data_IF_463388956882
#
_entry.id   IF_463388956882
#
_cell.length_a   1.000
_cell.length_b   1.000
_cell.length_c   1.000
_cell.angle_alpha   90.00
_cell.angle_beta   90.00
_cell.angle_gamma   90.00
#
_symmetry.space_group_name_H-M   'P 1'
#
loop_
_entity.id
_entity.type
_entity.pdbx_description
1 polymer ?
#
# COMPACT_ATOMS: atom_id res chain seq x y z
N UNK A 1 -9.86 8.93 -12.76
CA UNK A 1 -9.96 7.82 -11.28
C UNK A 1 -10.21 6.81 -11.78
N UNK A 2 -10.37 5.78 -10.70
CA UNK A 2 -10.80 4.12 -10.75
C UNK A 2 -12.31 4.62 -9.58
N UNK A 3 -13.49 4.48 -9.44
CA UNK A 3 -14.75 4.38 -9.30
C UNK A 3 -14.59 4.15 -7.76
N UNK A 4 -13.54 2.62 -7.35
CA UNK A 4 -13.70 2.10 -6.16
C UNK A 4 -11.97 2.87 -5.12
N UNK A 5 -11.46 3.84 -5.76
CA UNK A 5 -10.54 4.87 -5.26
C UNK A 5 -11.18 5.95 -4.12
N UNK A 6 -12.27 6.80 -5.53
CA UNK A 6 -13.24 7.51 -5.08
C UNK A 6 -13.92 7.28 -3.92
N UNK A 7 -14.86 6.11 -3.41
CA UNK A 7 -15.60 5.45 -2.69
C UNK A 7 -14.80 4.94 -1.45
N UNK A 8 -13.41 4.31 -1.34
CA UNK A 8 -12.23 4.73 -0.80
C UNK A 8 -12.12 5.86 0.14
N UNK A 9 -11.78 6.66 -0.45
CA UNK A 9 -11.42 8.40 -0.25
C UNK A 9 -12.40 9.04 0.78
N UNK A 10 -13.83 9.17 -0.36
CA UNK A 10 -14.77 9.62 0.53
C UNK A 10 -15.36 9.22 1.79
N UNK A 11 -15.07 7.08 1.54
CA UNK A 11 -15.16 6.80 2.87
C UNK A 11 -14.16 7.65 4.21
N UNK A 12 -12.87 7.78 3.70
CA UNK A 12 -11.62 8.77 4.84
C UNK A 12 -12.31 9.99 4.91
N UNK A 13 -13.00 10.52 3.94
CA UNK A 13 -12.90 12.25 3.90
C UNK A 13 -13.99 12.35 4.76
N UNK A 14 -15.32 11.86 4.53
CA UNK A 14 -16.94 12.35 4.78
C UNK A 14 -16.91 11.18 6.48
N UNK A 15 -16.92 11.95 7.45
CA UNK A 15 -17.50 11.76 8.94
C UNK A 15 -18.59 10.94 9.07
N UNK A 16 -19.76 11.31 8.16
CA UNK A 16 -20.99 10.32 8.21
C UNK A 16 -20.68 9.37 7.19
N UNK A 17 -19.91 8.61 6.84
CA UNK A 17 -19.84 7.39 5.90
C UNK A 17 -19.28 6.55 7.48
N UNK A 18 -19.24 6.83 8.49
CA UNK A 18 -18.70 5.92 9.50
C UNK A 18 -20.09 5.06 9.98
N UNK A 19 -21.39 5.99 9.79
CA UNK A 19 -22.57 5.39 9.93
C UNK A 19 -22.63 3.89 9.00
N UNK A 20 -23.57 3.18 9.75
CA UNK A 20 -23.19 1.59 8.97
C UNK A 20 -24.74 2.09 7.34
N UNK A 21 -25.29 2.71 7.90
CA UNK A 21 -26.42 2.53 6.69
C UNK A 21 -26.00 3.34 5.94
N UNK A 22 -25.97 4.45 6.16
CA UNK A 22 -25.18 5.28 4.98
C UNK A 22 -24.16 4.78 4.47
N UNK A 23 -22.90 4.13 4.56
CA UNK A 23 -22.20 3.39 4.32
C UNK A 23 -22.45 2.11 3.57
N UNK A 24 -23.58 1.49 3.85
CA UNK A 24 -24.26 0.18 2.77
C UNK A 24 -24.46 1.32 1.22
N UNK A 25 -25.38 2.42 1.44
CA UNK A 25 -26.54 3.16 1.06
C UNK A 25 -24.91 3.75 -0.49
N UNK A 26 -24.06 3.97 0.15
CA UNK A 26 -22.74 4.74 -0.93
C UNK A 26 -22.04 3.58 -1.31
N UNK A 27 -21.82 2.47 -0.83
CA UNK A 27 -21.42 1.13 -1.42
C UNK A 27 -22.89 0.94 -2.56
N UNK A 28 -23.97 0.36 -2.31
CA UNK A 28 -24.56 0.22 -3.38
C UNK A 28 -24.86 1.17 -4.27
N UNK A 29 -24.81 2.71 -3.99
CA UNK A 29 -25.37 3.56 -5.05
C UNK A 29 -23.37 3.44 -5.90
N UNK A 30 -22.23 2.85 -5.80
CA UNK A 30 -20.99 3.24 -6.22
C UNK A 30 -21.60 2.22 -7.38
N UNK A 31 -20.47 2.92 -8.58
CA UNK A 31 -20.31 1.90 -10.00
C UNK A 31 -19.50 0.88 -9.60
N UNK A 32 -19.09 -0.11 -9.12
CA UNK A 32 -18.76 -1.29 -8.64
C UNK A 32 -19.62 -2.70 -9.26
N UNK A 33 -18.69 -3.38 -9.18
CA UNK A 33 -18.72 -4.57 -9.69
C UNK A 33 -19.65 -5.34 -8.51
N UNK A 34 -20.27 -6.24 -8.57
CA UNK A 34 -21.01 -6.78 -7.73
C UNK A 34 -20.36 -7.63 -6.73
N UNK A 35 -19.50 -8.59 -6.75
CA UNK A 35 -18.59 -9.23 -6.12
C UNK A 35 -17.50 -8.01 -5.20
N UNK A 36 -17.16 -6.59 -5.52
CA UNK A 36 -16.54 -5.80 -4.92
C UNK A 36 -17.19 -5.23 -3.91
N UNK A 37 -18.74 -4.58 -4.18
CA UNK A 37 -19.86 -4.56 -3.18
C UNK A 37 -19.88 -5.49 -2.25
N UNK A 38 -20.10 -6.66 -2.60
CA UNK A 38 -20.41 -7.94 -1.50
C UNK A 38 -19.20 -7.72 -0.51
N UNK A 39 -17.83 -7.84 -1.11
CA UNK A 39 -16.64 -8.38 -0.25
C UNK A 39 -16.52 -6.62 0.97
N UNK A 40 -17.03 -5.59 -0.16
CA UNK A 40 -17.09 -4.23 0.55
C UNK A 40 -18.20 -4.45 2.09
N UNK A 41 -19.56 -4.96 1.63
CA UNK A 41 -20.60 -5.15 2.95
C UNK A 41 -20.46 -6.10 3.97
N UNK A 42 -19.42 -7.26 3.50
CA UNK A 42 -19.25 -7.94 4.47
C UNK A 42 -18.45 -7.68 5.07
N UNK A 43 -17.16 -6.96 4.82
CA UNK A 43 -15.92 -6.28 5.75
C UNK A 43 -15.14 -7.42 4.96
N UNK A 44 -14.96 -7.88 4.33
CA UNK A 44 -13.78 -8.91 3.94
C UNK A 44 -12.78 -8.71 3.46
N UNK A 45 -12.25 -8.57 3.88
CA UNK A 45 -10.50 -7.51 4.33
C UNK A 45 -9.57 -8.85 2.91
N UNK A 46 -9.56 -9.61 3.07
CA UNK A 46 -8.94 -10.66 2.38
C UNK A 46 -8.56 -11.14 1.19
N UNK A 47 -10.51 -11.07 0.60
CA UNK A 47 -10.75 -11.06 -0.69
C UNK A 47 -10.76 -9.42 -1.34
N UNK A 48 -11.20 -8.38 -0.44
CA UNK A 48 -10.55 -6.69 -1.26
C UNK A 48 -9.18 -6.74 -1.22
N UNK A 49 -8.22 -7.16 -0.58
CA UNK A 49 -6.75 -7.17 -0.77
C UNK A 49 -6.36 -7.85 -2.36
N UNK A 50 -7.07 -8.57 -2.42
CA UNK A 50 -7.19 -9.71 -3.68
C UNK A 50 -7.79 -8.97 -4.88
N UNK A 51 -8.42 -8.47 -4.46
CA UNK A 51 -9.46 -7.65 -5.74
C UNK A 51 -8.86 -6.82 -6.00
N UNK A 52 -8.51 -6.10 -5.73
CA UNK A 52 -7.62 -4.36 -5.55
C UNK A 52 -6.14 -4.90 -5.81
N UNK A 53 -5.57 -6.11 -6.04
CA UNK A 53 -4.29 -6.08 -6.08
C UNK A 53 -3.29 -5.44 -4.70
N UNK A 54 -3.36 -5.93 -4.08
CA UNK A 54 -2.71 -4.90 -2.86
C UNK A 54 -2.02 -6.35 -2.43
N UNK A 55 -0.59 -6.03 -2.75
CA UNK A 55 0.68 -6.32 -2.49
C UNK A 55 1.26 -6.30 -1.16
N UNK A 56 0.92 -6.31 0.49
CA UNK A 56 1.11 -6.03 1.42
C UNK A 56 2.48 -6.62 2.15
N UNK A 57 3.46 -7.39 1.34
CA UNK A 57 4.48 -7.87 1.82
C UNK A 57 5.72 -7.34 1.13
N UNK A 58 5.90 -5.83 1.63
CA UNK A 58 7.60 -5.52 1.58
C UNK A 58 8.44 -5.78 2.22
N UNK A 59 9.06 -7.13 1.99
CA UNK A 59 10.09 -7.85 2.36
C UNK A 59 11.55 -7.18 2.50
N UNK A 60 11.61 -6.31 3.46
CA UNK A 60 12.87 -5.59 3.35
C UNK A 60 14.08 -6.79 4.46
N UNK A 61 15.14 -7.32 3.57
CA UNK A 61 16.37 -7.88 3.93
C UNK A 61 17.35 -7.17 4.77
N UNK A 62 17.27 -7.07 6.03
CA UNK A 62 18.13 -7.00 5.93
C UNK A 62 19.78 -7.77 6.49
N UNK A 63 20.41 -7.80 5.29
CA UNK A 63 21.37 -8.49 5.76
C UNK A 63 22.50 -8.12 6.83
N UNK A 64 23.22 -8.96 7.74
CA UNK A 64 24.44 -8.65 8.32
C UNK A 64 24.82 -8.38 7.39
N UNK A 65 26.19 -6.98 7.23
CA UNK A 65 27.07 -6.71 6.74
C UNK A 65 28.33 -7.98 7.02
N UNK A 66 28.66 -8.43 5.91
CA UNK A 66 29.82 -9.57 6.13
C UNK A 66 31.00 -8.85 6.68
N UNK A 67 31.73 -9.44 7.79
CA UNK A 67 32.76 -8.54 8.08
C UNK A 67 33.93 -8.90 7.26
N UNK A 68 34.70 -7.93 6.48
CA UNK A 68 35.60 -7.81 5.69
C UNK A 68 36.88 -8.56 5.50
N UNK A 69 36.54 -9.71 4.85
CA UNK A 69 37.53 -10.40 4.10
C UNK A 69 38.11 -9.67 3.30
N UNK A 70 39.48 -9.11 3.01
CA UNK A 70 39.59 -8.04 1.41
C UNK A 70 39.38 -8.62 0.75
N UNK A 71 38.36 -7.92 -0.12
CA UNK A 71 37.90 -7.96 -1.32
C UNK A 71 39.48 -7.97 -2.37
N UNK A 72 39.61 -8.64 -3.34
CA UNK A 72 40.16 -8.75 -4.48
C UNK A 72 39.57 -8.00 -5.38
N UNK A 73 40.36 -6.89 -5.39
CA UNK A 73 40.25 -5.80 -6.80
C UNK A 73 39.76 -6.27 -8.25
N UNK A 74 38.38 -5.80 -8.40
CA UNK A 74 38.56 -5.80 -9.96
C UNK A 74 37.26 -4.60 -10.26
N UNK A 75 37.45 -3.64 -11.11
CA UNK A 75 37.82 -2.02 -11.08
C UNK A 75 36.43 -2.10 -11.61
N UNK A 76 36.38 -0.56 -11.45
CA UNK A 76 35.05 0.55 -12.28
C UNK A 76 33.49 0.01 -12.42
N UNK A 77 32.90 1.04 -12.61
CA UNK A 77 32.07 2.57 -12.47
C UNK A 77 31.09 2.82 -12.34
N UNK A 78 30.37 3.93 -11.64
CA UNK A 78 30.90 4.67 -11.01
C UNK A 78 29.57 5.18 -9.86
N UNK A 79 29.72 5.92 -8.18
CA UNK A 79 28.93 6.45 -7.46
C UNK A 79 29.07 8.08 -7.37
N UNK A 80 27.73 9.01 -7.82
CA UNK A 80 28.31 10.31 -7.42
C UNK A 80 28.09 10.43 -5.92
N UNK A 81 28.77 11.13 -5.51
CA UNK A 81 28.94 11.32 -3.92
C UNK A 81 27.42 11.58 -2.95
N UNK A 82 26.90 11.22 -2.31
CA UNK A 82 25.90 11.95 -1.33
C UNK A 82 26.60 11.77 -0.15
N UNK A 83 26.81 13.29 0.46
CA UNK A 83 27.64 13.12 1.98
C UNK A 83 26.33 14.07 2.75
N UNK A 84 26.11 12.99 3.52
CA UNK A 84 25.53 12.96 5.00
C UNK A 84 26.28 13.78 5.73
N UNK A 85 25.81 14.99 6.60
CA UNK A 85 26.87 15.78 7.20
C UNK A 85 25.64 15.41 8.47
N UNK A 86 26.26 14.67 9.79
CA UNK A 86 25.18 15.15 11.35
C UNK A 86 26.15 15.95 12.21
N UNK A 87 25.10 16.87 12.58
CA UNK A 87 25.82 17.76 13.55
C UNK A 87 25.49 17.25 14.51
N UNK A 88 26.71 17.20 15.73
CA UNK A 88 26.50 17.03 17.13
C UNK A 88 26.81 17.85 17.72
#
# INVERSE_FOLDING_TARGET
MSNIVQLLERMGQEANLQDKDKLEQAIQAAELEHSLKETLLNKDKLTLERQLDICPDIVAFLFPAEDEQPQKEEDEEQKEEIRSVING
#
